data_IF_865263950416
#
_entry.id   IF_865263950416
#
_cell.length_a   1.000
_cell.length_b   1.000
_cell.length_c   1.000
_cell.angle_alpha   90.00
_cell.angle_beta   90.00
_cell.angle_gamma   90.00
#
_symmetry.space_group_name_H-M   'P 1'
#
loop_
_entity.id
_entity.type
_entity.pdbx_description
1 polymer ?
#
# COMPACT_ATOMS: atom_id res chain seq x y z
N UNK A 1 6.14 25.14 -18.70
CA UNK A 1 5.38 25.66 -19.68
C UNK A 1 4.17 26.17 -19.38
N UNK A 2 3.33 26.28 -17.92
CA UNK A 2 1.91 26.79 -17.83
C UNK A 2 2.48 27.33 -16.25
N UNK A 3 1.53 28.35 -16.09
CA UNK A 3 1.78 28.73 -14.30
C UNK A 3 0.42 28.90 -14.01
N UNK A 4 -0.24 29.05 -12.90
CA UNK A 4 -1.29 29.14 -11.96
C UNK A 4 -1.58 30.45 -12.48
N UNK A 5 -3.06 30.49 -13.38
CA UNK A 5 -3.53 31.48 -13.49
C UNK A 5 -4.65 32.02 -12.09
N UNK A 6 -5.58 31.22 -11.88
CA UNK A 6 -6.09 31.19 -10.79
C UNK A 6 -6.20 29.56 -9.90
N UNK A 7 -6.75 29.79 -8.80
CA UNK A 7 -7.01 28.98 -7.64
C UNK A 7 -8.65 29.02 -7.50
N UNK A 8 -9.30 27.86 -7.52
CA UNK A 8 -10.88 27.91 -6.95
C UNK A 8 -10.76 26.69 -6.07
N UNK A 9 -11.83 26.44 -5.03
CA UNK A 9 -11.91 25.49 -4.24
C UNK A 9 -11.58 24.41 -4.61
N UNK A 10 -11.89 23.39 -5.45
CA UNK A 10 -11.52 22.36 -5.81
C UNK A 10 -10.57 22.22 -7.41
N UNK A 11 -10.25 23.62 -7.89
CA UNK A 11 -9.45 23.35 -9.21
C UNK A 11 -8.53 24.20 -9.02
N UNK A 12 -7.45 24.26 -9.97
CA UNK A 12 -6.44 24.87 -10.50
C UNK A 12 -6.34 25.28 -12.39
N UNK A 13 -6.39 26.66 -12.32
CA UNK A 13 -6.79 26.67 -13.59
C UNK A 13 -4.87 27.18 -14.13
N UNK A 14 -4.29 26.41 -14.80
CA UNK A 14 -3.33 27.06 -15.81
C UNK A 14 -3.34 27.33 -16.64
N UNK A 15 -2.56 28.28 -17.57
CA UNK A 15 -2.36 29.33 -18.38
C UNK A 15 -0.90 28.84 -18.93
N UNK A 16 -1.00 29.02 -20.58
CA UNK A 16 0.44 28.67 -21.02
C UNK A 16 1.26 29.73 -20.59
N UNK A 17 2.69 29.78 -20.44
CA UNK A 17 3.73 30.83 -19.78
C UNK A 17 4.17 31.07 -21.31
N UNK A 18 4.04 32.52 -21.90
CA UNK A 18 4.40 33.30 -22.57
C UNK A 18 5.85 33.53 -22.67
N UNK A 19 6.48 33.05 -21.40
CA UNK A 19 8.20 33.42 -21.37
C UNK A 19 8.58 32.18 -20.55
N UNK A 20 8.09 31.22 -21.30
CA UNK A 20 8.97 29.14 -20.76
C UNK A 20 9.98 29.93 -22.58
N UNK A 21 10.91 29.49 -21.73
CA UNK A 21 12.00 29.42 -22.90
C UNK A 21 12.72 28.25 -22.82
N UNK A 22 12.04 26.46 -22.55
CA UNK A 22 12.37 25.53 -22.97
C UNK A 22 12.02 25.12 -23.94
N UNK A 23 12.46 23.72 -24.55
CA UNK A 23 12.72 23.22 -25.81
C UNK A 23 11.34 22.65 -26.57
N UNK A 24 10.22 22.74 -25.48
CA UNK A 24 8.90 22.13 -25.77
C UNK A 24 7.76 23.10 -25.08
N UNK A 25 7.06 23.35 -26.57
CA UNK A 25 5.71 24.28 -26.45
C UNK A 25 4.74 23.92 -26.64
N UNK A 26 3.99 23.61 -25.61
CA UNK A 26 2.64 22.67 -25.94
C UNK A 26 2.10 23.85 -26.73
N UNK A 27 0.64 23.18 -27.60
CA UNK A 27 -0.40 23.75 -27.66
C UNK A 27 -1.66 23.73 -27.12
N UNK A 28 -1.75 23.27 -26.15
CA UNK A 28 -2.55 23.54 -25.19
C UNK A 28 -2.53 24.66 -24.51
N UNK A 29 -3.09 25.73 -24.45
CA UNK A 29 -2.86 27.10 -24.11
C UNK A 29 -3.93 27.01 -22.47
N UNK A 30 -4.67 26.32 -22.34
CA UNK A 30 -5.54 26.23 -20.71
C UNK A 30 -5.67 24.90 -20.12
N UNK A 31 -5.67 24.65 -18.74
CA UNK A 31 -5.46 23.35 -18.29
C UNK A 31 -6.08 23.40 -17.19
N UNK A 32 -6.99 22.95 -16.63
CA UNK A 32 -8.16 22.90 -15.59
C UNK A 32 -7.65 21.59 -14.75
N UNK A 33 -7.30 21.49 -13.63
CA UNK A 33 -6.64 20.82 -12.97
C UNK A 33 -7.49 20.73 -11.50
N UNK A 34 -8.81 19.52 -11.73
CA UNK A 34 -9.69 19.47 -10.86
C UNK A 34 -9.44 18.35 -9.49
N UNK A 35 -9.35 18.38 -8.15
CA UNK A 35 -9.15 17.68 -7.01
C UNK A 35 -10.58 17.49 -6.87
N UNK A 36 -10.68 16.15 -6.92
CA UNK A 36 -12.43 14.81 -6.39
C UNK A 36 -12.08 14.61 -5.13
N UNK A 37 -13.48 14.80 -4.23
CA UNK A 37 -13.27 14.39 -2.86
C UNK A 37 -13.91 12.82 -2.66
N UNK A 38 -13.92 12.44 -4.33
CA UNK A 38 -14.67 10.71 -4.56
C UNK A 38 -16.02 11.29 -4.46
N UNK A 39 -16.60 12.29 -4.31
CA UNK A 39 -18.10 12.60 -4.36
C UNK A 39 -18.46 12.68 -5.96
N UNK A 40 -17.59 12.77 -6.83
CA UNK A 40 -18.29 13.01 -7.87
C UNK A 40 -18.01 11.74 -9.06
N UNK A 41 -18.95 11.46 -9.75
CA UNK A 41 -18.51 10.06 -10.80
C UNK A 41 -17.65 10.46 -11.89
N UNK A 42 -16.26 10.23 -11.17
CA UNK A 42 -15.21 10.32 -12.19
C UNK A 42 -15.43 9.37 -13.86
N UNK A 43 -15.90 8.30 -13.39
CA UNK A 43 -16.36 7.70 -14.63
C UNK A 43 -17.32 7.71 -15.86
N UNK A 44 -18.46 8.53 -15.00
CA UNK A 44 -19.26 9.27 -15.62
C UNK A 44 -18.54 10.30 -16.43
N UNK A 45 -17.60 10.88 -15.66
CA UNK A 45 -17.76 12.17 -16.76
C UNK A 45 -16.57 12.02 -17.56
N UNK A 46 -15.12 10.81 -17.36
CA UNK A 46 -14.34 10.32 -18.51
C UNK A 46 -15.50 10.09 -19.99
N UNK A 47 -16.34 9.00 -19.39
CA UNK A 47 -17.36 8.75 -20.73
C UNK A 47 -18.37 9.57 -21.44
N UNK A 48 -18.43 10.77 -20.84
CA UNK A 48 -18.93 11.80 -21.60
C UNK A 48 -18.62 12.95 -21.81
N UNK A 49 -16.93 13.05 -21.69
CA UNK A 49 -16.02 13.69 -22.32
C UNK A 49 -15.86 14.67 -21.30
N UNK A 50 -16.72 14.84 -20.14
CA UNK A 50 -16.67 16.13 -19.70
C UNK A 50 -15.04 16.28 -18.97
N UNK A 51 -14.44 15.13 -18.46
CA UNK A 51 -13.09 15.18 -18.36
C UNK A 51 -12.25 14.36 -19.42
N UNK A 52 -11.14 15.11 -19.86
CA UNK A 52 -10.23 14.38 -20.72
C UNK A 52 -9.52 13.67 -20.53
N UNK A 53 -8.49 13.78 -18.81
CA UNK A 53 -8.47 12.44 -18.38
C UNK A 53 -8.43 12.86 -16.97
N UNK A 54 -8.74 11.37 -16.46
CA UNK A 54 -8.23 11.15 -14.96
C UNK A 54 -7.61 10.01 -14.22
N UNK A 55 -6.93 10.07 -13.29
CA UNK A 55 -6.16 9.35 -12.39
C UNK A 55 -7.56 8.43 -11.61
N UNK A 56 -7.55 7.34 -11.76
CA UNK A 56 -8.83 6.34 -11.25
C UNK A 56 -8.27 4.85 -10.58
N UNK A 57 -8.70 4.38 -9.94
CA UNK A 57 -8.52 3.12 -8.91
C UNK A 57 -9.17 2.21 -9.76
N UNK A 58 -8.55 1.36 -9.47
CA UNK A 58 -8.78 -0.32 -9.96
C UNK A 58 -10.11 -0.39 -10.69
N UNK A 59 -11.03 -0.40 -9.20
CA UNK A 59 -12.19 -0.36 -9.38
C UNK A 59 -13.11 0.30 -10.52
N UNK A 60 -13.33 1.57 -10.29
CA UNK A 60 -13.09 2.19 -11.35
C UNK A 60 -12.83 2.21 -12.91
N UNK A 61 -11.55 1.41 -13.08
CA UNK A 61 -11.19 0.97 -14.58
C UNK A 61 -11.83 -0.42 -14.79
N UNK A 62 -12.37 -1.09 -13.72
CA UNK A 62 -13.14 -2.08 -13.94
C UNK A 62 -14.04 -1.55 -14.91
N UNK A 63 -15.65 -0.78 -14.46
CA UNK A 63 -16.51 -0.17 -15.08
C UNK A 63 -16.53 0.79 -16.02
N UNK A 64 -14.97 0.93 -16.66
CA UNK A 64 -14.71 1.46 -18.13
C UNK A 64 -14.00 0.37 -19.10
N UNK A 65 -13.86 -0.77 -18.62
CA UNK A 65 -13.48 -1.79 -19.76
C UNK A 65 -13.55 -1.64 -20.93
N UNK A 66 -14.98 -1.20 -21.14
CA UNK A 66 -15.72 -1.60 -22.34
C UNK A 66 -16.31 -0.63 -22.92
N UNK A 67 -15.78 0.64 -22.69
CA UNK A 67 -16.15 2.13 -22.88
C UNK A 67 -15.55 2.80 -24.27
N UNK A 68 -14.73 1.67 -24.67
CA UNK A 68 -13.41 2.92 -25.54
C UNK A 68 -12.59 3.88 -25.22
N UNK A 69 -12.38 3.72 -23.65
CA UNK A 69 -11.13 4.52 -23.51
C UNK A 69 -10.20 4.34 -22.86
N UNK A 70 -8.95 4.68 -23.65
CA UNK A 70 -7.82 4.27 -23.25
C UNK A 70 -7.32 4.13 -21.59
N UNK A 71 -6.75 3.46 -21.04
CA UNK A 71 -6.17 3.87 -19.78
C UNK A 71 -4.63 2.78 -19.91
N UNK A 72 -3.62 3.73 -18.91
CA UNK A 72 -2.51 2.94 -18.85
C UNK A 72 -2.42 2.64 -17.26
N UNK A 73 -1.82 1.67 -17.37
CA UNK A 73 -1.60 1.25 -15.39
C UNK A 73 -0.46 0.87 -15.08
N UNK A 74 -0.79 1.42 -13.76
CA UNK A 74 0.86 1.32 -13.19
C UNK A 74 0.65 0.85 -11.84
N UNK A 75 1.95 0.10 -11.06
CA UNK A 75 1.58 -0.41 -9.63
C UNK A 75 2.65 0.10 -8.63
N UNK A 76 2.25 1.43 -8.17
CA UNK A 76 2.27 2.25 -7.55
C UNK A 76 2.23 1.88 -5.44
N UNK A 77 1.58 0.75 -5.55
CA UNK A 77 0.43 0.50 -4.17
C UNK A 77 0.95 -0.89 -3.86
N UNK A 78 1.50 -0.86 -2.64
CA UNK A 78 1.67 -1.93 -2.02
C UNK A 78 0.23 -2.37 -0.38
N UNK A 79 -0.79 -2.87 -0.56
CA UNK A 79 -1.96 -3.34 0.10
C UNK A 79 -1.03 -4.54 1.07
N UNK A 80 -0.81 -3.86 2.65
CA UNK A 80 0.09 -4.44 4.06
C UNK A 80 -1.11 -4.65 5.25
N UNK A 81 -0.87 -5.74 5.47
CA UNK A 81 -1.45 -5.72 7.25
C UNK A 81 -0.59 -4.56 7.90
N UNK A 82 -0.97 -4.31 9.07
CA UNK A 82 0.41 -3.41 10.08
C UNK A 82 -0.56 -4.40 11.06
N UNK A 83 0.46 -4.33 12.21
CA UNK A 83 0.27 -4.85 13.47
C UNK A 83 0.50 -3.92 14.57
N UNK A 84 -0.21 -3.54 14.98
CA UNK A 84 0.02 -2.06 15.96
C UNK A 84 1.13 -2.36 17.40
N UNK A 85 2.02 -2.45 17.34
CA UNK A 85 3.02 -3.01 18.55
C UNK A 85 2.43 -2.23 19.88
N UNK A 86 1.82 -1.29 19.95
CA UNK A 86 1.13 -0.67 21.35
C UNK A 86 0.20 -1.64 21.80
N UNK A 87 -0.07 -3.03 20.95
CA UNK A 87 -1.49 -4.06 21.82
C UNK A 87 0.00 -4.93 22.10
N UNK A 88 -0.54 -5.39 23.39
CA UNK A 88 0.61 -6.25 24.22
C UNK A 88 0.80 -7.26 23.79
N UNK A 89 -0.81 -7.86 23.03
CA UNK A 89 0.26 -9.05 22.02
C UNK A 89 0.71 -9.09 20.96
N UNK A 90 1.04 -8.12 20.10
CA UNK A 90 1.37 -7.70 19.22
C UNK A 90 2.91 -6.58 19.30
N UNK A 91 2.94 -6.85 21.31
CA UNK A 91 4.47 -5.98 21.34
C UNK A 91 5.32 -7.57 20.95
N UNK A 92 4.79 -8.43 21.39
CA UNK A 92 5.66 -9.84 21.22
C UNK A 92 5.92 -10.27 19.91
N UNK A 93 7.26 -10.32 19.63
CA UNK A 93 8.00 -10.50 17.99
C UNK A 93 7.20 -11.54 17.46
N UNK A 94 7.51 -12.51 18.34
CA UNK A 94 7.02 -13.96 18.20
C UNK A 94 5.42 -14.18 17.86
N UNK A 95 4.65 -13.53 18.60
CA UNK A 95 2.95 -13.29 18.13
C UNK A 95 3.03 -12.54 16.55
N UNK A 96 3.90 -11.58 16.01
CA UNK A 96 3.85 -10.95 15.07
C UNK A 96 4.59 -11.93 14.18
N UNK A 97 5.46 -12.16 14.40
CA UNK A 97 5.59 -13.45 12.75
C UNK A 97 4.82 -14.92 12.85
N UNK A 98 4.06 -15.13 14.02
CA UNK A 98 3.09 -16.15 13.65
C UNK A 98 1.94 -15.68 12.76
N UNK A 99 1.19 -14.23 13.16
CA UNK A 99 0.26 -13.56 12.49
C UNK A 99 0.79 -13.43 10.43
N UNK A 100 2.25 -13.18 10.60
CA UNK A 100 2.95 -12.74 9.31
C UNK A 100 2.92 -14.55 8.46
N UNK A 101 2.75 -15.64 9.21
CA UNK A 101 3.25 -16.57 8.71
C UNK A 101 2.06 -17.89 8.61
N UNK A 102 1.09 -17.18 9.34
CA UNK A 102 -0.39 -17.52 8.76
C UNK A 102 -1.08 -16.97 7.87
N UNK A 103 -1.09 -16.02 7.01
CA UNK A 103 -1.24 -15.64 6.06
C UNK A 103 -0.78 -16.69 4.71
N UNK A 104 -1.68 -16.93 3.86
CA UNK A 104 -1.63 -17.24 2.28
C UNK A 104 -1.46 -16.56 1.52
N UNK A 105 -0.83 -16.61 0.30
CA UNK A 105 -1.10 -15.88 -0.89
C UNK A 105 -2.56 -15.79 -0.97
N UNK A 106 -2.65 -14.41 -1.30
CA UNK A 106 -4.54 -14.26 -1.86
C UNK A 106 -4.76 -14.85 -2.96
N UNK A 107 -6.17 -14.95 -3.39
CA UNK A 107 -6.40 -15.06 -4.78
C UNK A 107 -6.76 -13.59 -5.79
N UNK A 108 -5.65 -13.39 -6.00
CA UNK A 108 -5.85 -12.13 -6.49
C UNK A 108 -6.37 -11.85 -7.77
N UNK A 109 -6.52 -13.20 -8.71
CA UNK A 109 -7.41 -13.33 -9.89
C UNK A 109 -8.87 -12.68 -9.64
N UNK A 110 -9.33 -12.45 -8.67
CA UNK A 110 -10.25 -12.00 -8.90
C UNK A 110 -10.47 -10.77 -9.55
N UNK A 111 -9.95 -9.69 -9.08
CA UNK A 111 -9.52 -8.57 -9.39
C UNK A 111 -8.43 -8.03 -10.53
N UNK A 112 -8.51 -7.44 -11.81
CA UNK A 112 -7.40 -7.31 -12.40
C UNK A 112 -6.58 -6.20 -12.12
N UNK A 113 -6.43 -5.48 -11.49
CA UNK A 113 -5.89 -4.49 -10.65
C UNK A 113 -5.12 -4.69 -9.33
N UNK A 114 -5.37 -6.00 -8.69
CA UNK A 114 -4.61 -6.94 -7.84
C UNK A 114 -4.03 -7.52 -8.00
N UNK A 115 -2.28 -7.55 -7.84
CA UNK A 115 -1.36 -8.65 -7.94
C UNK A 115 -1.10 -9.21 -6.71
N UNK A 116 -0.71 -10.17 -6.46
CA UNK A 116 0.26 -10.66 -5.53
C UNK A 116 1.58 -9.76 -5.08
N UNK A 117 1.55 -9.48 -4.09
CA UNK A 117 3.01 -9.07 -3.27
C UNK A 117 3.99 -10.09 -3.23
N UNK A 118 5.26 -9.84 -3.54
CA UNK A 118 6.75 -10.61 -4.08
C UNK A 118 7.36 -9.94 -2.88
N UNK A 119 7.57 -8.49 -3.08
CA UNK A 119 8.44 -7.45 -2.18
C UNK A 119 7.51 -6.77 -1.59
N UNK A 120 8.17 -5.43 -0.77
CA UNK A 120 7.21 -4.94 0.02
C UNK A 120 7.16 -3.65 -1.17
N UNK A 121 8.24 -2.94 -1.35
CA UNK A 121 8.53 -2.42 -2.32
C UNK A 121 7.38 -2.20 -3.92
N UNK A 122 7.10 -1.75 -3.77
CA UNK A 122 5.56 -1.89 -5.33
C UNK A 122 6.59 -1.62 -7.04
N UNK A 123 5.88 -2.38 -7.37
CA UNK A 123 6.45 -2.49 -8.57
C UNK A 123 7.31 -1.17 -9.47
N UNK A 124 6.05 0.03 -9.70
CA UNK A 124 6.70 0.83 -10.24
C UNK A 124 7.82 1.72 -9.95
N UNK A 125 8.45 1.43 -8.42
CA UNK A 125 9.35 2.31 -7.50
C UNK A 125 10.73 1.38 -7.89
N UNK A 126 12.03 2.16 -8.25
CA UNK A 126 12.88 2.33 -8.79
C UNK A 126 14.51 2.44 -8.08
N UNK A 127 15.54 1.74 -8.21
CA UNK A 127 16.72 2.50 -7.22
C UNK A 127 17.27 3.28 -7.97
N UNK A 128 17.35 3.25 -9.44
CA UNK A 128 18.07 3.34 -10.41
C UNK A 128 17.17 3.80 -11.24
N UNK A 129 17.49 4.71 -12.05
CA UNK A 129 16.56 5.34 -13.60
C UNK A 129 16.17 4.17 -14.46
N UNK A 130 17.33 3.07 -14.56
CA UNK A 130 16.96 1.65 -15.08
C UNK A 130 16.57 0.39 -14.15
N UNK A 131 17.20 0.09 -13.10
CA UNK A 131 16.40 -0.48 -12.09
C UNK A 131 14.98 -0.73 -11.86
N UNK A 132 14.51 -1.98 -12.16
CA UNK A 132 13.16 -2.26 -11.59
C UNK A 132 13.19 -2.79 -10.26
N UNK A 133 12.38 -2.77 -9.24
CA UNK A 133 12.06 -2.77 -8.39
C UNK A 133 12.75 -4.49 -7.49
N UNK A 134 12.45 -5.27 -9.29
CA UNK A 134 13.16 -6.63 -9.24
C UNK A 134 14.39 -7.12 -8.75
N UNK A 135 15.49 -6.70 -8.26
CA UNK A 135 16.29 -6.44 -8.02
C UNK A 135 16.33 -6.23 -6.42
N UNK A 136 15.41 -5.56 -6.00
CA UNK A 136 15.35 -5.24 -4.41
C UNK A 136 15.22 -6.87 -3.98
N UNK A 137 14.66 -7.53 -4.08
CA UNK A 137 14.73 -8.75 -4.02
C UNK A 137 14.43 -9.29 -2.01
N UNK A 138 13.89 -8.31 -1.71
CA UNK A 138 13.89 -8.71 0.25
C UNK A 138 11.95 -9.80 -0.29
N UNK A 139 12.26 -11.13 -0.01
CA UNK A 139 11.07 -12.00 -0.22
C UNK A 139 10.12 -11.69 0.86
N UNK A 140 9.13 -11.35 0.61
CA UNK A 140 7.47 -11.69 1.63
C UNK A 140 8.05 -12.92 1.98
N UNK A 141 7.59 -13.25 3.14
CA UNK A 141 7.64 -14.31 4.04
C UNK A 141 5.95 -14.88 3.69
N UNK A 142 6.93 -16.63 3.29
CA UNK A 142 6.08 -17.44 2.80
C UNK A 142 4.93 -18.10 4.35
N UNK A 143 3.43 -18.31 3.64
CA UNK A 143 2.98 -19.17 4.71
C UNK A 143 3.36 -20.24 5.01
N UNK A 144 3.65 -20.37 6.96
CA UNK A 144 4.33 -21.58 7.33
C UNK A 144 3.40 -22.10 8.66
N UNK A 145 1.82 -22.78 8.59
CA UNK A 145 1.19 -22.84 9.68
C UNK A 145 1.52 -23.50 11.22
N UNK A 146 2.43 -24.44 10.68
CA UNK A 146 2.84 -25.01 11.51
C UNK A 146 3.94 -24.66 12.52
N UNK A 147 4.70 -23.46 11.62
CA UNK A 147 5.81 -22.56 12.76
C UNK A 147 4.71 -21.34 13.16
N UNK A 148 3.87 -20.54 12.77
CA UNK A 148 2.88 -20.25 13.03
C UNK A 148 1.85 -20.44 14.54
N UNK A 149 1.69 -21.79 14.52
CA UNK A 149 1.15 -22.32 15.88
C UNK A 149 2.15 -22.83 16.86
N UNK A 150 3.40 -22.72 16.85
CA UNK A 150 4.53 -22.98 17.61
C UNK A 150 4.98 -21.69 18.03
N UNK A 151 4.64 -20.63 16.99
CA UNK A 151 5.23 -19.09 17.65
C UNK A 151 3.89 -18.50 18.30
N UNK A 152 2.64 -18.97 18.08
CA UNK A 152 1.86 -18.42 19.02
C UNK A 152 1.45 -19.28 20.43
N UNK A 153 1.60 -19.95 20.25
CA UNK A 153 2.22 -21.19 21.42
C UNK A 153 3.18 -20.11 22.40
N UNK A 154 4.11 -20.57 21.58
CA UNK A 154 5.75 -19.49 22.51
C UNK A 154 5.23 -18.40 22.80
N UNK A 155 5.26 -17.11 22.10
CA UNK A 155 4.48 -16.12 22.62
C UNK A 155 3.44 -15.39 23.43
N UNK A 156 2.40 -16.31 23.18
CA UNK A 156 1.43 -16.46 24.27
C UNK A 156 2.02 -16.80 25.62
N UNK A 157 2.97 -17.77 25.94
CA UNK A 157 3.37 -18.41 27.23
C UNK A 157 4.43 -17.17 27.50
N UNK A 158 5.32 -16.94 26.98
CA UNK A 158 5.97 -15.39 27.02
C UNK A 158 5.24 -14.54 28.21
N UNK A 159 4.24 -14.47 27.32
CA UNK A 159 3.17 -13.24 27.67
C UNK A 159 2.59 -13.04 29.05
N UNK A 160 2.59 -14.75 29.46
CA UNK A 160 1.61 -15.45 30.33
C UNK A 160 0.29 -14.70 30.17
N UNK A 161 -0.44 -14.76 29.09
CA UNK A 161 -1.65 -13.99 28.07
C UNK A 161 -2.61 -15.14 28.13
N UNK A 162 -3.40 -14.86 28.65
CA UNK A 162 -4.79 -16.12 29.23
C UNK A 162 -6.04 -15.99 28.09
N UNK A 163 -5.63 -14.21 27.30
CA UNK A 163 -6.94 -14.29 26.16
C UNK A 163 -5.76 -13.27 24.85
N UNK A 164 -6.17 -13.58 23.40
CA UNK A 164 -5.81 -12.98 22.62
C UNK A 164 -6.64 -12.63 21.90
N UNK A 165 -7.73 -11.80 22.58
CA UNK A 165 -8.46 -11.03 21.53
C UNK A 165 -8.23 -9.60 20.82
N UNK A 166 -8.70 -9.65 19.20
CA UNK A 166 -7.74 -8.28 18.60
C UNK A 166 -9.10 -8.14 17.20
N UNK A 167 -9.05 -6.70 16.80
CA UNK A 167 -10.03 -6.10 15.46
C UNK A 167 -9.00 -6.21 14.74
N UNK A 168 -9.02 -6.53 13.47
CA UNK A 168 -9.18 -5.95 12.02
C UNK A 168 -10.13 -5.08 11.76
N UNK A 169 -9.15 -3.39 11.11
CA UNK A 169 -10.03 -2.80 10.94
C UNK A 169 -9.28 -2.58 9.10
N UNK A 170 -10.71 -2.36 8.16
CA UNK A 170 -10.37 -2.44 6.93
C UNK A 170 -11.76 -1.18 6.61
N UNK A 171 -11.51 -0.36 5.43
CA UNK A 171 -12.51 -0.01 4.89
C UNK A 171 -13.40 -0.96 3.83
N UNK A 172 -14.71 -1.21 3.59
CA UNK A 172 -15.77 -1.39 3.01
C UNK A 172 -15.07 -2.24 1.38
N UNK A 173 -13.97 -1.41 0.80
CA UNK A 173 -13.32 -1.57 -0.41
C UNK A 173 -12.51 -2.91 -0.75
N UNK A 174 -11.77 -3.59 1.08
CA UNK A 174 -10.93 -3.98 0.90
C UNK A 174 -11.79 -5.17 1.79
N UNK A 175 -13.12 -5.00 2.29
CA UNK A 175 -14.12 -6.19 2.94
C UNK A 175 -13.90 -7.74 2.55
N UNK A 176 -13.84 -8.22 1.65
CA UNK A 176 -13.62 -9.59 1.81
C UNK A 176 -11.88 -9.74 1.04
N UNK A 177 -10.93 -9.41 0.95
CA UNK A 177 -9.37 -9.18 1.16
C UNK A 177 -9.03 -9.69 3.16
N UNK A 178 -9.71 -8.66 3.51
CA UNK A 178 -9.89 -8.57 5.08
C UNK A 178 -10.54 -10.02 5.73
N UNK A 179 -11.51 -10.47 5.09
CA UNK A 179 -12.18 -11.93 5.16
C UNK A 179 -11.23 -13.44 4.95
N UNK A 180 -10.74 -12.94 3.80
CA UNK A 180 -9.51 -13.96 3.80
C UNK A 180 -8.03 -14.35 4.78
N UNK A 181 -7.46 -12.95 4.98
CA UNK A 181 -7.16 -12.84 5.71
C UNK A 181 -7.23 -13.26 7.47
N UNK A 182 -8.08 -12.90 7.71
CA UNK A 182 -8.45 -13.16 9.05
C UNK A 182 -8.85 -14.50 9.15
N UNK A 183 -9.19 -15.39 7.93
CA UNK A 183 -9.05 -17.14 8.17
C UNK A 183 -8.17 -17.80 7.87
N UNK A 184 -6.77 -16.92 7.47
CA UNK A 184 -5.47 -17.34 7.25
C UNK A 184 -4.72 -17.01 8.87
N UNK A 185 -5.63 -15.66 9.86
CA UNK A 185 -4.89 -15.91 10.99
C UNK A 185 -5.55 -17.02 11.83
N UNK A 186 -6.88 -17.11 11.66
CA UNK A 186 -7.55 -18.03 12.67
C UNK A 186 -6.66 -19.58 11.85
N UNK A 187 -6.58 -19.84 11.04
CA UNK A 187 -5.92 -21.21 10.52
C UNK A 187 -4.63 -21.42 11.14
N UNK A 188 -3.58 -20.11 11.34
CA UNK A 188 -2.59 -19.87 12.11
C UNK A 188 -2.39 -20.15 13.55
N UNK A 189 -3.16 -19.99 13.88
CA UNK A 189 -3.61 -20.25 15.27
C UNK A 189 -4.23 -21.27 16.00
N UNK A 190 -4.79 -22.03 14.83
CA UNK A 190 -5.42 -23.59 15.25
C UNK A 190 -6.28 -23.46 16.52
N UNK A 191 -6.20 -24.59 16.97
CA UNK A 191 -7.28 -24.76 18.59
C UNK A 191 -6.12 -24.53 19.26
N UNK A 192 -6.38 -23.46 20.34
CA UNK A 192 -5.84 -22.44 21.17
C UNK A 192 -5.82 -23.14 22.42
N UNK A 193 -7.15 -24.26 22.31
CA UNK A 193 -7.59 -24.70 23.92
C UNK A 193 -6.70 -26.16 23.90
N UNK A 194 -5.48 -26.14 22.83
CA UNK A 194 -4.34 -27.09 22.85
C UNK A 194 -3.23 -26.70 23.34
N UNK A 195 -3.13 -25.23 23.68
CA UNK A 195 -1.74 -24.96 23.73
C UNK A 195 -1.26 -24.69 25.77
N UNK A 196 -1.99 -25.34 26.32
CA UNK A 196 -1.99 -25.58 27.90
C UNK A 196 -1.71 -26.83 28.06
N UNK A 197 -0.25 -27.36 28.52
CA UNK A 197 -0.46 -28.84 28.99
C UNK A 197 -1.39 -29.22 30.12
N UNK A 198 -2.38 -28.09 30.45
CA UNK A 198 -3.07 -28.69 31.74
C UNK A 198 -4.39 -27.94 31.04
N UNK A 199 -5.50 -28.27 31.88
CA UNK A 199 -7.07 -27.88 31.68
C UNK A 199 -7.21 -26.70 32.22
N UNK A 200 -6.01 -25.77 33.07
CA UNK A 200 -6.11 -24.81 33.18
C UNK A 200 -5.30 -23.71 32.69
N UNK A 201 -5.26 -23.57 31.68
CA UNK A 201 -4.43 -22.93 31.14
C UNK A 201 -5.12 -22.63 29.65
N UNK A 202 -6.50 -22.43 29.57
CA UNK A 202 -7.35 -22.51 28.41
C UNK A 202 -7.24 -20.65 27.92
N UNK A 203 -6.76 -20.66 26.41
CA UNK A 203 -6.04 -19.52 26.25
C UNK A 203 -7.83 -19.04 25.44
N UNK A 204 -8.33 -17.57 25.54
CA UNK A 204 -9.31 -17.27 24.94
C UNK A 204 -8.83 -16.95 23.34
N UNK A 205 -9.67 -17.01 22.56
CA UNK A 205 -8.68 -16.41 21.57
C UNK A 205 -10.36 -15.89 20.67
N UNK A 206 -10.65 -14.62 20.01
CA UNK A 206 -11.88 -14.33 19.13
C UNK A 206 -10.59 -12.91 18.25
N UNK A 207 -11.43 -13.11 17.22
CA UNK A 207 -10.78 -11.95 16.38
C UNK A 207 -11.75 -11.62 15.06
N UNK A 208 -12.39 -9.82 15.27
CA UNK A 208 -13.26 -9.06 14.81
C UNK A 208 -12.74 -8.34 13.91
N UNK A 209 -13.66 -8.78 12.65
CA UNK A 209 -13.54 -7.35 11.77
C UNK A 209 -14.54 -6.62 11.93
N UNK A 210 -13.80 -5.17 11.83
CA UNK A 210 -14.49 -3.95 11.71
C UNK A 210 -14.29 -2.74 10.55
N UNK A 211 -15.39 -3.12 9.96
CA UNK A 211 -14.95 -2.19 8.59
C UNK A 211 -15.84 -0.67 8.83
N UNK A 212 -14.89 -0.08 8.61
CA UNK A 212 -14.85 1.31 8.91
C UNK A 212 -15.74 2.49 7.76
N UNK A 213 -15.60 3.27 7.99
CA UNK A 213 -16.29 4.50 6.74
C UNK A 213 -15.03 5.20 6.98
N UNK A 214 -13.89 5.65 5.78
CA UNK A 214 -12.79 6.30 5.30
C UNK A 214 -12.53 7.37 6.64
N UNK A 215 -13.30 8.15 6.95
CA UNK A 215 -13.11 9.12 7.93
C UNK A 215 -12.99 8.60 9.27
N UNK A 216 -13.94 7.26 9.75
CA UNK A 216 -13.57 6.52 10.77
C UNK A 216 -12.34 5.64 10.99
N UNK A 217 -11.97 5.28 9.63
CA UNK A 217 -10.38 4.31 9.86
C UNK A 217 -9.24 5.50 10.08
N UNK A 218 -9.50 6.38 9.13
CA UNK A 218 -7.84 7.66 9.14
C UNK A 218 -8.20 7.74 10.76
N UNK A 219 -9.64 7.96 11.30
CA UNK A 219 -8.94 8.27 12.62
C UNK A 219 -8.67 6.99 13.56
N UNK A 220 -8.86 6.12 13.49
CA UNK A 220 -8.67 4.91 13.98
C UNK A 220 -7.13 4.70 13.94
N UNK A 221 -6.53 5.04 12.75
CA UNK A 221 -5.07 4.85 12.34
C UNK A 221 -4.18 6.25 13.03
N UNK A 222 -5.24 6.96 13.04
CA UNK A 222 -4.26 8.68 13.79
C UNK A 222 -3.92 8.01 14.95
N UNK A 223 -5.13 7.53 15.57
CA UNK A 223 -4.90 7.70 16.97
C UNK A 223 -4.07 6.07 17.65
N UNK A 224 -4.25 5.00 16.93
CA UNK A 224 -3.38 4.08 16.81
C UNK A 224 -4.59 3.17 17.51
N UNK A 225 -6.09 3.66 17.70
CA UNK A 225 -7.32 2.48 17.99
C UNK A 225 -7.53 1.49 17.18
N UNK A 226 -6.72 0.69 16.80
CA UNK A 226 -6.79 -0.91 16.17
C UNK A 226 -5.47 -1.94 16.60
N UNK A 227 -5.74 -3.16 16.65
CA UNK A 227 -4.94 -4.16 16.57
C UNK A 227 -4.09 -4.57 15.60
N UNK A 228 -4.97 -4.62 14.19
CA UNK A 228 -4.87 -5.18 13.25
C UNK A 228 -5.27 -4.00 11.96
N UNK A 229 -4.26 -3.50 10.77
CA UNK A 229 -5.01 -2.70 10.18
C UNK A 229 -4.89 -3.05 8.66
N UNK A 230 -5.66 -3.28 7.56
CA UNK A 230 -5.62 -3.56 6.48
C UNK A 230 -5.32 -1.94 5.87
N UNK A 231 -3.89 -1.71 5.67
CA UNK A 231 -3.10 -0.23 4.57
C UNK A 231 -2.71 -0.12 3.39
N UNK A 232 -3.07 0.88 2.84
CA UNK A 232 -2.50 1.36 1.01
C UNK A 232 -1.19 1.99 1.75
N UNK A 233 0.13 1.24 1.29
CA UNK A 233 1.24 2.19 1.15
C UNK A 233 1.44 2.41 -0.62
N UNK A 234 1.03 3.59 -0.38
CA UNK A 234 1.07 4.58 -1.89
C UNK A 234 2.89 5.17 -2.25
N UNK A 235 3.30 5.34 -3.12
CA UNK A 235 4.47 5.12 -4.26
C UNK A 235 4.31 7.24 -4.15
N UNK A 236 4.45 8.03 -3.65
CA UNK A 236 4.24 9.39 -4.30
C UNK A 236 4.96 9.92 -5.64
N UNK A 237 6.22 8.85 -5.92
CA UNK A 237 6.95 8.94 -6.76
C UNK A 237 7.89 7.58 -7.16
N UNK A 238 8.56 7.56 -8.06
CA UNK A 238 9.16 5.97 -8.83
C UNK A 238 10.47 5.79 -7.40
N UNK A 239 11.28 6.86 -6.41
CA UNK A 239 12.18 6.40 -5.88
C UNK A 239 11.77 5.26 -4.45
N UNK A 240 12.24 4.00 -4.19
CA UNK A 240 12.43 2.99 -3.71
C UNK A 240 12.72 3.70 -2.41
N UNK A 241 13.51 4.08 -2.24
CA UNK A 241 14.29 5.03 -0.91
C UNK A 241 13.23 5.79 -0.34
N UNK A 242 12.38 6.96 -1.31
CA UNK A 242 11.65 7.66 -0.75
C UNK A 242 10.49 6.61 -0.63
N UNK A 243 9.71 5.98 -1.20
CA UNK A 243 8.98 4.90 -0.74
C UNK A 243 9.22 4.42 0.76
N UNK A 244 10.26 3.82 1.23
CA UNK A 244 10.81 2.88 2.15
C UNK A 244 10.82 4.27 3.14
N UNK A 245 11.58 5.33 3.03
CA UNK A 245 11.82 6.22 3.95
C UNK A 245 10.17 6.86 4.44
N UNK A 246 9.29 6.98 3.27
CA UNK A 246 7.85 7.21 4.02
C UNK A 246 6.94 6.11 4.55
N UNK A 247 7.05 4.96 4.39
CA UNK A 247 6.69 3.85 5.39
C UNK A 247 7.61 3.84 6.61
N UNK A 248 8.50 4.29 6.81
CA UNK A 248 9.26 4.26 8.34
C UNK A 248 8.94 5.42 8.78
N UNK A 249 8.72 6.52 8.20
CA UNK A 249 8.27 7.75 9.32
C UNK A 249 6.74 7.47 8.91
N UNK A 250 6.27 7.07 8.93
CA UNK A 250 4.62 6.86 8.85
C UNK A 250 4.37 6.59 10.65
N UNK A 251 4.73 6.61 11.60
CA UNK A 251 4.62 5.72 12.77
C UNK A 251 4.29 4.17 12.65
N UNK A 252 3.38 3.72 11.70
CA UNK A 252 2.97 2.42 11.07
C UNK A 252 3.66 1.56 11.92
N UNK A 253 4.96 0.99 11.67
CA UNK A 253 5.68 0.54 12.43
C UNK A 253 6.29 0.37 14.08
N UNK A 254 5.58 1.58 14.78
CA UNK A 254 6.13 2.01 15.58
C UNK A 254 7.73 1.77 15.84
N UNK A 255 8.15 1.40 17.45
CA UNK A 255 9.70 1.70 17.36
C UNK A 255 10.31 0.51 16.26
N UNK A 256 11.33 0.89 15.30
CA UNK A 256 11.92 -0.07 14.43
C UNK A 256 12.68 0.43 14.58
N UNK A 257 14.46 0.33 15.02
CA UNK A 257 15.45 1.05 15.41
C UNK A 257 16.27 0.40 13.93
N UNK A 258 16.41 -0.87 14.01
CA UNK A 258 16.60 -1.71 12.96
C UNK A 258 16.50 -1.04 11.16
N UNK A 259 15.13 -0.65 11.23
CA UNK A 259 14.50 -0.27 9.74
C UNK A 259 15.30 1.31 9.47
N UNK A 260 15.17 2.53 10.72
CA UNK A 260 15.87 3.53 10.92
C UNK A 260 17.09 3.67 10.48
N UNK A 261 17.92 2.53 11.02
CA UNK A 261 19.47 2.58 11.01
C UNK A 261 19.68 2.07 9.40
N UNK A 262 19.12 1.02 9.13
CA UNK A 262 18.96 0.71 7.71
C UNK A 262 18.65 1.39 6.49
N UNK A 263 17.59 2.49 6.47
CA UNK A 263 17.62 3.45 6.16
C UNK A 263 18.59 4.53 6.23
N UNK A 264 18.72 4.72 6.65
CA UNK A 264 20.05 5.71 7.21
C UNK A 264 21.05 5.10 6.41
N UNK A 265 21.89 4.14 6.36
CA UNK A 265 22.59 3.71 5.67
C UNK A 265 22.54 3.83 3.90
N UNK A 266 21.64 3.80 3.59
CA UNK A 266 20.57 3.41 2.12
C UNK A 266 20.88 5.10 1.76
N UNK A 267 20.32 6.07 2.44
CA UNK A 267 20.65 7.56 2.32
C UNK A 267 21.78 7.82 2.21
N UNK A 268 22.69 7.88 2.98
CA UNK A 268 24.06 7.88 2.71
C UNK A 268 25.05 6.90 2.01
N UNK A 269 24.30 5.99 1.32
CA UNK A 269 25.48 5.31 0.78
C UNK A 269 25.97 6.09 -0.64
N UNK A 270 26.96 5.36 -1.44
CA UNK A 270 27.01 5.51 -2.85
C UNK A 270 26.32 4.94 -3.87
N UNK A 271 26.73 5.51 -5.12
CA UNK A 271 25.66 4.96 -5.91
C UNK A 271 25.81 3.39 -5.98
N UNK A 272 27.40 2.68 -5.93
CA UNK A 272 27.97 1.31 -6.04
C UNK A 272 27.32 0.64 -5.10
N UNK A 273 26.86 1.34 -3.96
CA UNK A 273 26.29 0.47 -2.92
C UNK A 273 24.60 0.31 -2.81
N UNK A 274 23.77 1.55 -3.56
CA UNK A 274 22.62 1.98 -3.02
C UNK A 274 21.23 1.39 -3.23
N UNK A 275 21.41 0.47 -4.11
CA UNK A 275 20.42 -0.71 -4.40
C UNK A 275 20.86 -1.80 -3.41
N UNK A 276 21.87 -2.28 -2.81
CA UNK A 276 22.41 -3.03 -2.10
C UNK A 276 21.66 -2.66 -0.04
N UNK A 277 21.63 -1.49 -0.38
CA UNK A 277 21.66 -0.77 0.73
C UNK A 277 20.04 -0.81 0.94
N UNK A 278 19.55 0.07 0.25
CA UNK A 278 18.01 -0.13 -0.69
C UNK A 278 17.37 -1.51 -0.47
N UNK A 279 18.09 -2.73 -0.59
CA UNK A 279 17.11 -3.97 -0.29
C UNK A 279 17.58 -4.29 1.08
N UNK A 280 18.43 -3.88 1.70
CA UNK A 280 19.07 -4.14 3.02
C UNK A 280 17.73 -3.53 4.19
N UNK A 281 17.56 -1.89 3.47
CA UNK A 281 16.35 -1.59 4.39
C UNK A 281 15.19 -2.15 4.42
N UNK A 282 14.42 -2.32 3.49
CA UNK A 282 13.57 -3.51 2.85
C UNK A 282 13.47 -4.66 3.89
N UNK A 283 14.52 -5.86 3.96
CA UNK A 283 14.91 -6.35 4.48
C UNK A 283 14.44 -6.35 5.95
N UNK A 284 14.94 -5.21 6.87
CA UNK A 284 14.97 -4.57 8.00
C UNK A 284 13.42 -4.80 8.52
N UNK A 285 12.51 -3.64 7.30
CA UNK A 285 11.15 -3.38 7.49
C UNK A 285 10.68 -4.97 7.77
N UNK A 286 10.57 -5.53 6.73
CA UNK A 286 9.94 -7.14 6.87
C UNK A 286 10.25 -8.06 8.07
N UNK A 287 11.41 -7.86 8.56
CA UNK A 287 11.77 -8.77 9.42
C UNK A 287 11.30 -8.12 11.01
N UNK A 288 10.66 -6.86 11.21
CA UNK A 288 9.86 -6.55 12.43
C UNK A 288 9.13 -6.83 12.57
N UNK A 289 8.69 -7.69 11.36
CA UNK A 289 7.00 -8.37 10.87
C UNK A 289 5.67 -7.91 11.75
N UNK A 290 6.28 -6.48 12.04
CA UNK A 290 5.07 -5.64 12.31
C UNK A 290 4.00 -5.07 10.82
N UNK A 291 4.70 -4.91 9.70
CA UNK A 291 3.90 -5.05 8.70
C UNK A 291 4.63 -6.27 7.36
N UNK A 292 3.25 -6.44 6.96
CA UNK A 292 2.94 -8.21 5.87
C UNK A 292 2.55 -7.17 4.70
N UNK A 293 3.07 -7.29 3.58
CA UNK A 293 2.63 -6.93 2.38
C UNK A 293 1.93 -8.49 1.99
N UNK A 294 0.77 -8.19 1.44
CA UNK A 294 -0.21 -8.96 1.01
C UNK A 294 -0.35 -9.01 -0.91
N UNK A 295 -0.71 -7.82 -1.06
CA UNK A 295 -0.94 -7.70 -2.66
C UNK A 295 -0.47 -6.29 -2.72
N UNK A 296 -0.26 -6.13 -4.40
CA UNK A 296 0.11 -4.80 -5.18
C UNK A 296 -1.20 -4.44 -5.57
N UNK A 297 -1.42 -3.15 -5.68
CA UNK A 297 -2.56 -2.24 -6.31
C UNK A 297 -2.24 -1.69 -7.46
N UNK A 298 -3.07 -1.93 -8.52
CA UNK A 298 -2.87 -0.89 -10.11
C UNK A 298 -3.54 0.46 -9.90
N UNK A 299 -2.90 1.50 -10.00
CA UNK A 299 -3.97 3.11 -10.50
C UNK A 299 -3.75 2.86 -12.18
N UNK A 300 -4.31 3.44 -12.06
CA UNK A 300 -4.40 3.56 -14.17
C UNK A 300 -4.82 4.99 -14.13
N UNK A 301 -4.18 5.73 -15.45
CA UNK A 301 -4.68 6.88 -15.98
C UNK A 301 -5.45 6.86 -17.36
N UNK A 302 -6.40 7.03 -17.05
CA UNK A 302 -7.73 7.35 -18.08
C UNK A 302 -7.49 8.63 -18.88
N UNK A 303 -7.68 8.54 -20.11
CA UNK A 303 -8.30 9.34 -20.91
C UNK A 303 -9.48 8.98 -22.08
N UNK A 304 -10.34 10.04 -21.98
CA UNK A 304 -11.49 10.07 -23.00
C UNK A 304 -11.05 9.86 -24.53
N UNK A 305 -12.06 9.22 -25.21
CA UNK A 305 -11.62 8.63 -26.40
C UNK A 305 -12.17 10.32 -27.27
N UNK A 306 -10.52 10.31 -28.17
CA UNK A 306 -9.89 11.65 -28.89
C UNK A 306 -9.09 12.01 -28.30
N UNK A 307 -8.81 12.09 -27.26
CA UNK A 307 -7.43 13.14 -26.23
C UNK A 307 -6.10 12.35 -26.79
N UNK A 308 -5.85 13.79 -27.43
CA UNK A 308 -4.00 13.51 -28.26
C UNK A 308 -3.27 14.42 -27.64
N UNK A 309 -3.56 14.91 -26.64
CA UNK A 309 -2.62 16.07 -26.20
C UNK A 309 -1.98 15.62 -25.21
N UNK A 310 -2.64 14.88 -24.24
CA UNK A 310 -1.54 14.32 -22.81
C UNK A 310 -0.87 13.48 -22.94
N UNK A 311 -0.20 13.16 -22.40
CA UNK A 311 0.87 11.75 -22.34
C UNK A 311 1.18 11.60 -21.30
N UNK A 312 1.11 10.48 -20.93
CA UNK A 312 1.39 10.12 -19.43
C UNK A 312 2.29 9.08 -19.26
N UNK A 313 3.23 9.47 -17.88
CA UNK A 313 4.29 8.40 -17.96
C UNK A 313 4.67 7.49 -17.02
N UNK A 314 4.16 6.43 -17.20
CA UNK A 314 4.10 5.42 -15.97
C UNK A 314 5.15 5.46 -14.96
N UNK A 315 6.26 5.98 -15.48
CA UNK A 315 7.10 5.69 -14.84
C UNK A 315 7.66 6.93 -13.68
N UNK A 316 6.79 7.98 -13.90
CA UNK A 316 6.91 8.96 -12.74
C UNK A 316 5.53 9.53 -12.33
N UNK A 317 4.49 8.53 -12.52
CA UNK A 317 3.10 8.99 -12.47
C UNK A 317 2.93 10.42 -13.01
N UNK A 318 3.69 10.87 -13.72
CA UNK A 318 3.10 12.02 -14.24
C UNK A 318 2.53 12.55 -15.95
N UNK A 319 2.05 13.61 -16.14
CA UNK A 319 1.14 13.98 -17.31
C UNK A 319 2.26 15.03 -17.87
N UNK A 320 2.70 14.74 -19.32
CA UNK A 320 3.09 15.81 -20.14
C UNK A 320 2.22 16.16 -21.40
N UNK A 321 1.84 17.67 -21.64
CA UNK A 321 1.05 18.03 -23.08
C UNK A 321 1.53 18.20 -23.98
N UNK A 322 1.46 17.42 -24.74
CA UNK A 322 2.29 16.95 -26.03
C UNK A 322 1.41 17.87 -27.56
N UNK A 323 2.59 18.38 -28.56
CA UNK A 323 1.96 18.81 -30.00
C UNK A 323 1.52 17.40 -30.67
#
# INVERSE_FOLDING_TARGET
QFYVSNILEASYLLKNNSQYVGDYKSQVTDVTLKITDGSEDTVKSLKSGYYDSAYITGQEYDKLKDSGITAISYTDTTLAMILNKNNVIFSNDKLRQAVCLSISDLDSKKYDYLSRATSFTPPSCVIEANAANKEMGATVYKQNITKAQELWRTGLNELGATQANFTVIATEEYKDIVKELVQGIQAGVGSISSYGNDDEHKISFSLKIDILSESDYRTALSKGDYDIALYKFTATNQSALNFLSSVINSNLMGNAPAAVSALKRAQNGTAQNLAQNAKNCEKAILADYSIKPVLYESSYYAQAKGVANVQFHPGSGRISFVN
#
